data_IF_780981439839
#
_entry.id   IF_780981439839
#
_cell.length_a   1.000
_cell.length_b   1.000
_cell.length_c   1.000
_cell.angle_alpha   90.00
_cell.angle_beta   90.00
_cell.angle_gamma   90.00
#
_symmetry.space_group_name_H-M   'P 1'
#
loop_
_entity.id
_entity.type
_entity.pdbx_description
1 polymer ?
#
# COMPACT_ATOMS: atom_id res chain seq x y z
N UNK A 1 22.91 -4.30 -7.07
CA UNK A 1 21.97 -3.34 -7.09
C UNK A 1 22.32 -2.15 -7.53
N UNK A 2 21.65 -1.62 -9.29
CA UNK A 2 21.64 -0.68 -10.07
C UNK A 2 21.53 0.30 -10.18
N UNK A 3 22.27 1.59 -9.98
CA UNK A 3 22.53 2.53 -10.28
C UNK A 3 21.66 3.26 -11.36
N UNK A 4 20.38 3.82 -11.21
CA UNK A 4 19.22 3.84 -12.36
C UNK A 4 19.46 5.35 -12.89
N UNK A 5 19.45 5.87 -11.73
CA UNK A 5 19.25 7.71 -12.28
C UNK A 5 20.77 8.13 -12.07
N UNK A 6 20.69 9.35 -12.83
CA UNK A 6 22.02 10.02 -12.69
C UNK A 6 22.79 10.54 -11.68
N UNK A 7 21.97 10.66 -10.38
CA UNK A 7 22.47 10.85 -9.21
C UNK A 7 22.90 9.43 -8.41
N UNK A 8 22.80 8.21 -9.16
CA UNK A 8 23.19 7.03 -8.54
C UNK A 8 21.94 6.21 -7.52
N UNK A 9 20.69 6.64 -7.49
CA UNK A 9 19.27 6.43 -7.03
C UNK A 9 19.02 4.72 -8.09
N UNK A 10 18.72 4.32 -6.85
CA UNK A 10 18.44 3.09 -7.46
C UNK A 10 16.50 3.37 -7.44
N UNK A 11 16.06 2.13 -8.12
CA UNK A 11 14.25 2.21 -8.10
C UNK A 11 13.76 2.01 -6.63
N UNK A 12 14.02 1.41 -5.37
CA UNK A 12 13.32 1.65 -4.54
C UNK A 12 13.37 3.05 -3.84
N UNK A 13 14.56 3.83 -3.91
CA UNK A 13 14.80 5.01 -3.60
C UNK A 13 14.11 6.02 -4.40
N UNK A 14 13.61 5.78 -5.76
CA UNK A 14 13.25 6.78 -6.65
C UNK A 14 11.54 6.84 -6.37
N UNK A 15 11.61 5.48 -7.87
CA UNK A 15 9.91 4.94 -8.41
C UNK A 15 9.38 4.68 -7.10
N UNK A 16 9.85 3.43 -6.45
CA UNK A 16 8.07 2.60 -5.39
C UNK A 16 8.24 3.83 -4.34
N UNK A 17 9.39 4.52 -3.67
CA UNK A 17 9.28 5.87 -2.76
C UNK A 17 8.23 6.24 -3.14
N UNK A 18 8.15 7.12 -4.36
CA UNK A 18 7.50 7.64 -4.96
C UNK A 18 5.55 7.19 -5.09
N UNK A 19 5.58 6.14 -5.79
CA UNK A 19 4.49 5.26 -5.97
C UNK A 19 3.97 5.20 -4.44
N UNK A 20 4.36 4.44 -3.40
CA UNK A 20 3.79 4.23 -2.05
C UNK A 20 4.40 4.75 -0.68
N UNK A 21 5.53 5.53 -0.89
CA UNK A 21 5.88 6.33 0.47
C UNK A 21 6.31 5.40 1.33
N UNK A 22 5.27 5.41 2.67
CA UNK A 22 5.93 4.74 3.91
C UNK A 22 4.07 4.31 4.23
N UNK A 23 3.73 3.63 3.07
CA UNK A 23 2.71 2.82 3.19
C UNK A 23 2.45 1.83 4.08
N UNK A 24 1.85 1.78 5.17
CA UNK A 24 1.86 0.52 6.53
C UNK A 24 0.70 -0.37 6.29
N UNK A 25 1.11 -2.15 6.10
CA UNK A 25 0.65 -2.85 6.02
C UNK A 25 -0.04 -3.56 7.32
N UNK A 26 -1.52 -4.11 7.34
CA UNK A 26 -1.67 -4.56 8.71
C UNK A 26 -2.58 -6.09 8.05
N UNK A 27 -2.57 -6.97 8.72
CA UNK A 27 -2.95 -7.93 8.74
C UNK A 27 -4.84 -7.72 8.72
N UNK A 28 -5.41 -7.14 9.42
CA UNK A 28 -6.77 -7.13 9.62
C UNK A 28 -7.19 -5.59 9.85
N UNK A 29 -8.49 -5.18 8.85
CA UNK A 29 -9.25 -4.19 8.58
C UNK A 29 -9.12 -3.50 10.12
N UNK A 30 -9.60 -4.38 11.01
CA UNK A 30 -9.54 -3.61 12.73
C UNK A 30 -8.65 -3.32 12.99
N UNK A 31 -7.25 -3.40 12.82
CA UNK A 31 -6.14 -3.83 13.54
C UNK A 31 -5.79 -2.39 12.60
N UNK A 32 -5.76 -1.95 11.63
CA UNK A 32 -5.37 -0.92 11.01
C UNK A 32 -6.80 0.21 10.89
N UNK A 33 -7.54 0.23 11.50
CA UNK A 33 -8.51 1.09 12.28
C UNK A 33 -8.07 1.78 13.72
N UNK A 34 -7.72 0.57 14.56
CA UNK A 34 -6.94 0.51 15.57
C UNK A 34 -6.14 2.01 15.88
N UNK A 35 -5.24 1.51 14.64
CA UNK A 35 -3.85 2.44 14.63
C UNK A 35 -4.31 3.40 13.69
N UNK A 36 -5.23 4.04 13.54
CA UNK A 36 -5.84 5.48 12.41
C UNK A 36 -4.68 6.87 13.49
N UNK A 37 -5.04 6.53 14.11
CA UNK A 37 -3.91 7.86 15.10
C UNK A 37 -2.51 7.89 14.57
N UNK A 38 -1.98 6.99 14.17
CA UNK A 38 -0.92 6.57 14.35
C UNK A 38 -0.47 6.66 12.77
N UNK A 39 -1.57 6.32 11.92
CA UNK A 39 -1.01 5.94 10.59
C UNK A 39 -0.69 8.03 9.73
N UNK A 40 0.43 7.82 9.41
CA UNK A 40 1.21 9.07 8.96
C UNK A 40 0.75 9.40 7.18
N UNK A 41 0.51 8.35 6.86
CA UNK A 41 0.38 8.07 5.03
C UNK A 41 -0.65 7.54 5.24
N UNK A 42 -0.46 6.45 3.82
CA UNK A 42 -1.62 5.09 3.60
C UNK A 42 -1.42 4.65 4.06
N UNK A 43 -2.24 3.39 4.60
CA UNK A 43 -2.06 2.04 5.24
C UNK A 43 -3.13 1.43 3.80
N UNK A 44 -2.88 -0.16 4.31
CA UNK A 44 -3.13 -1.04 3.93
C UNK A 44 -3.67 -2.16 4.59
N UNK A 45 -5.03 -3.10 4.50
CA UNK A 45 -5.35 -4.12 5.45
C UNK A 45 -4.93 -5.43 4.36
N UNK A 46 -4.46 -6.75 4.61
CA UNK A 46 -4.95 -7.94 4.01
C UNK A 46 -6.09 -8.52 3.31
N UNK A 47 -6.68 -7.97 4.37
CA UNK A 47 -8.26 -8.39 4.46
C UNK A 47 -9.42 -7.20 3.79
N UNK A 48 -8.93 -6.68 2.98
CA UNK A 48 -9.36 -5.60 1.98
C UNK A 48 -9.18 -4.17 2.15
N UNK A 49 -9.07 -4.02 2.98
CA UNK A 49 -8.88 -2.28 3.74
C UNK A 49 -7.79 -1.68 3.05
N UNK A 50 -8.07 -0.41 2.73
CA UNK A 50 -7.02 0.94 2.83
C UNK A 50 -7.48 2.12 3.39
N UNK A 51 -6.76 3.17 3.43
CA UNK A 51 -6.91 4.50 3.78
C UNK A 51 -5.71 5.14 3.12
N UNK A 52 -6.33 6.25 2.35
CA UNK A 52 -5.30 6.57 1.83
C UNK A 52 -4.52 8.20 2.10
N UNK A 53 -3.35 8.45 1.84
CA UNK A 53 -2.56 9.76 2.79
C UNK A 53 -3.53 11.33 3.51
N UNK A 54 -4.38 11.18 2.56
CA UNK A 54 -5.56 12.37 2.85
C UNK A 54 -6.41 11.94 3.80
N UNK A 55 -6.45 10.66 4.35
CA UNK A 55 -7.57 10.35 5.40
C UNK A 55 -8.69 9.44 4.20
N UNK A 56 -8.87 9.50 3.56
CA UNK A 56 -9.89 8.72 2.69
C UNK A 56 -9.67 7.15 2.67
N UNK A 57 -10.95 6.87 2.78
CA UNK A 57 -11.02 5.17 3.05
C UNK A 57 -11.77 4.66 1.70
N UNK A 58 -11.32 3.41 0.97
CA UNK A 58 -11.93 3.07 0.20
C UNK A 58 -12.44 1.66 0.68
N UNK A 59 -13.80 1.48 0.63
CA UNK A 59 -14.62 0.68 0.99
C UNK A 59 -15.14 0.04 0.04
N UNK A 60 -15.94 -1.49 0.44
CA UNK A 60 -16.28 -2.01 -0.90
C UNK A 60 -15.95 -3.63 -1.36
N UNK A 61 -16.69 -4.59 -1.38
CA UNK A 61 -16.08 -5.83 -1.74
C UNK A 61 -14.97 -5.56 -3.21
N UNK A 62 -13.99 -6.10 -2.71
CA UNK A 62 -12.54 -6.29 -4.19
C UNK A 62 -12.95 -7.87 -4.45
N UNK A 63 -13.89 -8.06 -5.51
CA UNK A 63 -13.91 -9.53 -6.20
C UNK A 63 -12.18 -9.20 -7.08
N UNK A 64 -10.79 -10.01 -6.26
CA UNK A 64 -10.05 -9.85 -7.30
C UNK A 64 -10.56 -11.28 -7.83
N UNK A 65 -11.09 -10.49 -9.34
CA UNK A 65 -10.87 -11.99 -10.38
C UNK A 65 -9.54 -12.91 -10.24
N UNK A 66 -9.63 -13.94 -9.46
CA UNK A 66 -8.62 -14.93 -9.60
C UNK A 66 -8.51 -15.97 -10.73
N UNK A 67 -8.38 -14.66 -11.78
CA UNK A 67 -8.21 -16.15 -12.79
C UNK A 67 -7.18 -16.72 -13.22
N UNK A 68 -6.82 -18.20 -11.83
CA UNK A 68 -6.38 -19.24 -12.45
C UNK A 68 -6.89 -20.19 -11.88
N UNK A 69 -8.66 -20.41 -11.70
CA UNK A 69 -9.25 -21.56 -11.64
C UNK A 69 -10.01 -21.97 -13.21
N UNK A 70 -9.62 -21.48 -14.18
CA UNK A 70 -10.25 -21.73 -15.86
C UNK A 70 -8.62 -21.37 -16.71
N UNK A 71 -7.37 -22.34 -16.18
CA UNK A 71 -6.85 -23.27 -17.39
C UNK A 71 -6.42 -24.04 -16.73
#
# INVERSE_FOLDING_TARGET
>A
MSCLTNNGHGLWETLFYRLFSRVQVYKTRSEMQLSLPCISEGALSLDDGMVRSNGVFTLGSRYILSRWTLV
#
